data_IF_274227419667
#
_entry.id   IF_274227419667
#
_cell.length_a   1.000
_cell.length_b   1.000
_cell.length_c   1.000
_cell.angle_alpha   90.00
_cell.angle_beta   90.00
_cell.angle_gamma   90.00
#
_symmetry.space_group_name_H-M   'P 1'
#
loop_
_entity.id
_entity.type
_entity.pdbx_description
1 polymer ?
#
# COMPACT_ATOMS: atom_id res chain seq x y z
N UNK A 1 -2.77 46.24 -13.88
CA UNK A 1 -3.46 45.34 -14.71
C UNK A 1 -2.24 43.99 -13.90
N UNK A 2 -1.56 43.90 -14.82
CA UNK A 2 -0.33 42.49 -13.90
C UNK A 2 -0.66 42.37 -12.48
N UNK A 3 -0.20 43.60 -11.38
CA UNK A 3 -0.28 43.46 -10.07
C UNK A 3 -1.85 42.98 -9.53
N UNK A 4 -2.61 43.64 -10.58
CA UNK A 4 -4.45 43.40 -9.63
C UNK A 4 -4.47 41.78 -10.21
N UNK A 5 -3.78 41.24 -11.57
CA UNK A 5 -4.28 39.84 -11.57
C UNK A 5 -3.85 39.14 -10.67
N UNK A 6 -2.33 39.51 -10.46
CA UNK A 6 -1.24 38.50 -8.78
C UNK A 6 -2.01 38.29 -8.20
N UNK A 7 -3.02 39.81 -7.43
CA UNK A 7 -3.58 40.07 -6.36
C UNK A 7 -5.12 39.08 -6.37
N UNK A 8 -5.42 38.86 -7.29
CA UNK A 8 -6.56 37.99 -7.48
C UNK A 8 -6.32 36.45 -7.44
N UNK A 9 -5.25 36.45 -7.89
CA UNK A 9 -4.71 34.81 -7.82
C UNK A 9 -4.27 34.45 -6.54
N UNK A 10 -3.65 35.46 -6.13
CA UNK A 10 -3.30 35.05 -4.46
C UNK A 10 -4.52 34.77 -3.44
N UNK A 11 -5.25 35.67 -3.77
CA UNK A 11 -7.14 35.75 -2.47
C UNK A 11 -7.18 34.01 -2.97
N UNK A 12 -7.47 33.77 -4.23
CA UNK A 12 -7.88 31.96 -4.86
C UNK A 12 -7.41 30.96 -3.86
N UNK A 13 -5.81 31.32 -4.13
CA UNK A 13 -4.95 30.32 -3.47
C UNK A 13 -5.06 30.00 -2.18
N UNK A 14 -5.03 31.69 -1.54
CA UNK A 14 -5.57 31.47 0.10
C UNK A 14 -6.62 30.86 0.50
N UNK A 15 -7.48 30.99 0.15
CA UNK A 15 -8.79 31.00 0.04
C UNK A 15 -9.01 29.18 0.22
N UNK A 16 -8.30 28.30 -1.32
CA UNK A 16 -8.59 26.71 -1.34
C UNK A 16 -7.19 26.99 -0.47
N UNK A 17 -6.43 26.74 -0.03
CA UNK A 17 -5.61 26.36 1.01
C UNK A 17 -6.38 26.54 1.97
N UNK A 18 -7.01 27.83 2.67
CA UNK A 18 -7.42 28.28 4.30
C UNK A 18 -8.67 27.21 4.17
N UNK A 19 -9.70 26.56 3.56
CA UNK A 19 -10.47 25.61 3.13
C UNK A 19 -10.09 23.99 3.30
N UNK A 20 -9.00 24.17 3.59
CA UNK A 20 -8.60 22.45 3.94
C UNK A 20 -8.54 22.08 5.03
N UNK A 21 -8.48 23.25 6.04
CA UNK A 21 -8.74 23.45 7.39
C UNK A 21 -7.44 22.77 8.42
N UNK A 22 -6.53 22.54 7.91
CA UNK A 22 -5.12 21.67 8.38
C UNK A 22 -4.78 22.66 9.61
N UNK A 23 -4.91 21.81 10.74
CA UNK A 23 -4.61 22.16 11.90
C UNK A 23 -3.02 21.27 12.50
N UNK A 24 -2.22 21.98 12.66
CA UNK A 24 -0.89 20.87 12.73
C UNK A 24 -0.95 20.53 14.56
N UNK A 25 -1.89 21.04 15.48
CA UNK A 25 -1.26 21.11 16.62
C UNK A 25 -2.76 19.60 17.12
N UNK A 26 -3.74 19.73 16.27
CA UNK A 26 -5.18 19.54 16.73
C UNK A 26 -4.90 17.93 15.44
N UNK A 27 -4.29 17.92 14.61
CA UNK A 27 -3.87 16.78 13.58
C UNK A 27 -5.32 16.80 12.82
N UNK A 28 -5.83 18.13 13.11
CA UNK A 28 -7.20 18.02 11.81
C UNK A 28 -7.47 18.50 10.49
N UNK A 29 -7.85 18.04 9.58
CA UNK A 29 -8.02 18.44 8.41
C UNK A 29 -9.18 18.09 7.75
N UNK A 30 -10.11 18.89 6.75
CA UNK A 30 -11.14 18.71 6.34
C UNK A 30 -11.54 17.24 5.31
N UNK A 31 -12.62 16.72 5.25
CA UNK A 31 -12.86 15.38 4.29
C UNK A 31 -12.11 15.72 3.06
N UNK A 32 -11.89 15.00 2.18
CA UNK A 32 -11.50 15.36 0.86
C UNK A 32 -13.18 15.57 0.19
N UNK A 33 -14.04 14.99 0.33
CA UNK A 33 -15.06 15.77 -0.12
C UNK A 33 -15.78 16.61 -0.02
N UNK A 34 -16.20 17.19 1.10
CA UNK A 34 -16.26 17.94 1.82
C UNK A 34 -15.59 19.50 1.54
N UNK A 35 -14.31 19.26 1.15
CA UNK A 35 -13.36 20.43 0.49
C UNK A 35 -13.61 20.58 -0.95
N UNK A 36 -14.08 19.34 -1.62
CA UNK A 36 -14.75 19.64 -3.23
C UNK A 36 -15.64 20.16 -3.34
N UNK A 37 -16.62 19.66 -2.22
CA UNK A 37 -18.12 20.56 -2.26
C UNK A 37 -17.87 22.26 -2.07
N UNK A 38 -16.89 22.22 -1.14
CA UNK A 38 -16.38 24.19 -1.26
C UNK A 38 -15.73 24.33 -2.05
N UNK A 39 -14.85 24.01 -2.62
CA UNK A 39 -14.17 24.52 -4.10
C UNK A 39 -15.01 24.29 -5.26
N UNK A 40 -15.94 23.21 -5.81
CA UNK A 40 -17.10 23.33 -6.78
C UNK A 40 -17.78 24.68 -6.43
N UNK A 41 -18.46 24.90 -5.19
CA UNK A 41 -19.26 26.10 -5.18
C UNK A 41 -18.56 27.00 -5.23
N UNK A 42 -17.47 27.95 -4.42
CA UNK A 42 -16.38 28.72 -5.01
C UNK A 42 -16.45 28.64 -6.60
N UNK A 43 -15.97 27.84 -7.37
CA UNK A 43 -15.81 27.90 -8.65
C UNK A 43 -16.80 28.47 -9.45
N UNK A 44 -18.21 27.62 -9.02
CA UNK A 44 -19.70 28.36 -9.41
C UNK A 44 -19.89 29.20 -9.55
N UNK A 45 -19.49 30.51 -7.95
CA UNK A 45 -19.77 31.51 -7.66
C UNK A 45 -19.03 32.21 -8.49
N UNK A 46 -17.29 32.08 -8.85
CA UNK A 46 -16.62 32.57 -9.45
C UNK A 46 -16.55 32.96 -10.74
N UNK A 47 -17.30 31.88 -11.63
CA UNK A 47 -18.04 31.68 -13.26
C UNK A 47 -19.01 32.95 -12.98
N UNK A 48 -20.32 32.64 -12.01
CA UNK A 48 -20.90 33.97 -11.94
C UNK A 48 -20.62 35.16 -12.44
N UNK A 49 -19.32 35.39 -11.97
CA UNK A 49 -18.66 36.92 -11.62
C UNK A 49 -18.08 37.16 -13.28
N UNK A 50 -17.65 36.54 -14.24
CA UNK A 50 -17.81 36.50 -15.60
C UNK A 50 -18.74 37.20 -16.38
N UNK A 51 -19.86 36.97 -16.10
CA UNK A 51 -20.99 38.14 -16.36
C UNK A 51 -21.15 39.24 -16.38
N UNK A 52 -20.35 39.79 -15.20
CA UNK A 52 -20.46 41.22 -15.00
C UNK A 52 -19.02 41.92 -14.79
N UNK A 53 -17.83 41.17 -15.12
CA UNK A 53 -16.67 41.50 -15.91
C UNK A 53 -15.87 40.75 -16.66
N UNK A 54 -15.63 41.48 -17.64
CA UNK A 54 -14.35 40.78 -18.43
C UNK A 54 -13.42 40.07 -18.38
N UNK A 55 -13.19 39.19 -16.85
CA UNK A 55 -12.48 38.65 -17.01
C UNK A 55 -12.53 36.94 -17.10
N UNK A 56 -11.46 36.11 -17.26
CA UNK A 56 -11.09 34.82 -17.85
C UNK A 56 -10.78 34.09 -16.56
N UNK A 57 -12.03 33.56 -16.12
CA UNK A 57 -12.21 32.94 -14.62
C UNK A 57 -11.89 31.12 -15.27
N UNK A 58 -11.95 30.97 -16.86
CA UNK A 58 -11.23 29.74 -16.45
C UNK A 58 -9.69 29.75 -16.82
N UNK A 59 -9.05 30.81 -16.94
CA UNK A 59 -7.46 30.98 -17.61
C UNK A 59 -7.07 30.86 -15.87
N UNK A 60 -8.16 31.41 -15.14
CA UNK A 60 -7.71 31.77 -13.38
C UNK A 60 -7.88 29.94 -12.60
N UNK A 61 -8.85 29.62 -12.73
CA UNK A 61 -8.56 27.76 -12.41
C UNK A 61 -7.43 27.12 -12.96
N UNK A 62 -7.40 27.23 -13.75
CA UNK A 62 -6.00 26.40 -14.34
C UNK A 62 -5.02 27.08 -14.34
N UNK A 63 -4.88 28.22 -13.53
CA UNK A 63 -3.41 28.17 -12.51
C UNK A 63 -3.27 28.05 -11.59
N UNK A 64 -4.56 28.25 -10.81
CA UNK A 64 -4.63 27.93 -9.17
C UNK A 64 -4.93 26.37 -9.04
N UNK A 65 -5.94 26.07 -9.65
CA UNK A 65 -5.84 24.27 -9.83
C UNK A 65 -4.75 23.29 -9.49
N UNK A 66 -3.84 23.88 -10.98
CA UNK A 66 -3.17 23.16 -11.26
C UNK A 66 -2.16 23.57 -10.36
N UNK A 67 -1.57 24.75 -9.74
CA UNK A 67 -0.84 24.96 -8.39
C UNK A 67 -0.67 23.72 -7.25
N UNK A 68 -2.19 23.51 -7.16
CA UNK A 68 -2.19 22.71 -5.61
C UNK A 68 -1.94 21.53 -5.74
N UNK A 69 -2.20 21.05 -7.46
CA UNK A 69 -1.21 19.65 -7.65
C UNK A 69 0.06 19.19 -7.29
N UNK A 70 0.83 20.48 -7.05
CA UNK A 70 2.25 19.98 -7.16
C UNK A 70 2.20 20.35 -5.39
N UNK A 71 3.68 20.48 -5.52
CA UNK A 71 4.34 20.73 -3.60
C UNK A 71 4.77 21.70 -3.02
N UNK A 72 4.36 22.40 -4.06
CA UNK A 72 4.73 23.98 -3.41
C UNK A 72 3.94 24.51 -4.61
N UNK A 73 2.98 25.83 -4.25
CA UNK A 73 2.83 26.90 -5.08
C UNK A 73 3.89 27.61 -5.55
N UNK A 74 3.38 28.65 -6.24
CA UNK A 74 4.48 29.05 -7.65
C UNK A 74 5.56 30.43 -6.22
N UNK A 75 4.61 30.50 -5.16
CA UNK A 75 5.21 31.70 -3.69
C UNK A 75 6.26 30.71 -3.16
N UNK A 76 5.94 29.35 -3.08
CA UNK A 76 7.01 28.08 -2.08
C UNK A 76 5.93 27.91 -0.90
N UNK A 77 4.63 28.14 -1.21
CA UNK A 77 3.82 27.69 0.00
C UNK A 77 3.74 26.19 -0.36
N UNK A 78 2.72 25.52 1.14
CA UNK A 78 2.75 23.98 0.41
C UNK A 78 0.89 24.03 0.39
N UNK A 79 0.44 23.47 -0.46
CA UNK A 79 -0.24 23.47 -1.08
C UNK A 79 -1.46 22.15 -1.02
N UNK A 80 -2.35 21.94 -1.09
CA UNK A 80 -3.17 20.70 -0.92
C UNK A 80 -2.62 19.59 -0.98
N UNK A 81 -2.06 19.08 -2.14
CA UNK A 81 -1.38 18.04 -2.12
C UNK A 81 -0.76 17.38 -1.25
N UNK A 82 0.16 18.75 -0.82
CA UNK A 82 1.26 18.77 -0.25
C UNK A 82 0.64 18.44 1.85
N UNK A 83 -0.56 19.09 2.06
CA UNK A 83 -1.33 18.54 3.11
C UNK A 83 -1.97 17.43 3.45
N UNK A 84 -2.76 17.12 2.60
CA UNK A 84 -3.39 15.91 2.09
C UNK A 84 -2.05 15.03 2.34
N UNK A 85 -1.06 14.78 1.32
CA UNK A 85 0.11 13.54 2.02
C UNK A 85 0.63 12.95 3.19
N UNK A 86 1.00 14.72 4.00
CA UNK A 86 1.70 14.50 5.24
C UNK A 86 0.88 13.55 5.94
N UNK A 87 -0.76 14.34 5.68
CA UNK A 87 -1.63 14.01 6.94
C UNK A 87 -1.49 12.33 6.55
N UNK A 88 -2.24 11.75 5.52
CA UNK A 88 -2.06 10.20 5.66
C UNK A 88 -1.17 9.46 5.66
N UNK A 89 0.60 10.44 5.77
CA UNK A 89 1.44 9.27 6.02
C UNK A 89 1.25 9.50 7.35
N UNK A 90 1.55 10.84 8.01
CA UNK A 90 1.81 10.74 9.42
C UNK A 90 0.76 10.78 10.37
N UNK A 91 -0.42 11.20 10.23
CA UNK A 91 -1.63 11.09 10.76
C UNK A 91 -2.13 9.70 10.75
N UNK A 92 -2.89 9.23 9.45
CA UNK A 92 -3.64 8.23 9.41
C UNK A 92 -2.84 6.47 8.85
N UNK A 93 -1.83 6.33 8.14
CA UNK A 93 -0.93 5.39 8.10
C UNK A 93 -0.26 5.51 9.29
N UNK A 94 0.12 6.36 10.15
CA UNK A 94 0.85 6.14 11.43
C UNK A 94 -0.02 5.48 12.29
N UNK A 95 -1.24 5.64 12.47
CA UNK A 95 -2.10 5.36 13.24
C UNK A 95 -2.38 3.86 13.39
N UNK A 96 -2.76 3.37 11.72
CA UNK A 96 -2.97 1.91 10.95
C UNK A 96 -2.03 1.10 11.74
N UNK A 97 -0.33 1.38 11.79
CA UNK A 97 0.89 1.01 12.01
C UNK A 97 0.59 0.81 13.77
N UNK A 98 0.17 1.88 14.21
CA UNK A 98 0.29 1.61 15.98
C UNK A 98 -0.85 0.75 16.16
N UNK A 99 -1.74 0.01 15.67
CA UNK A 99 -2.64 -0.93 15.96
C UNK A 99 -4.04 -0.35 16.02
N UNK A 100 -4.31 0.73 15.65
CA UNK A 100 -6.13 1.79 15.97
C UNK A 100 -6.88 1.43 14.67
N UNK A 101 -6.25 0.87 13.78
CA UNK A 101 -7.00 0.73 12.44
C UNK A 101 -6.56 -0.27 11.74
N UNK A 102 -7.53 -0.76 10.96
CA UNK A 102 -7.33 -1.78 10.23
C UNK A 102 -7.80 -1.58 8.89
N UNK A 103 -7.03 -2.14 7.61
CA UNK A 103 -7.22 -2.26 6.00
C UNK A 103 -8.44 -3.57 5.91
N UNK A 104 -10.06 -2.43 5.57
CA UNK A 104 -11.12 -3.93 5.28
C UNK A 104 -11.42 -3.82 3.56
N UNK A 105 -10.90 -5.24 3.25
CA UNK A 105 -10.98 -5.31 1.69
C UNK A 105 -12.62 -5.50 1.09
N UNK A 106 -13.22 -5.72 2.34
CA UNK A 106 -14.66 -5.65 1.91
C UNK A 106 -15.07 -4.14 1.82
N UNK A 107 -14.97 -3.18 2.80
CA UNK A 107 -15.55 -1.80 2.41
C UNK A 107 -14.81 -1.11 1.97
N UNK A 108 -13.56 -1.84 1.03
CA UNK A 108 -12.53 -0.98 0.72
C UNK A 108 -12.45 0.64 1.03
N UNK A 109 -12.00 0.56 2.32
CA UNK A 109 -11.46 1.62 3.24
C UNK A 109 -10.35 0.93 4.35
N UNK A 110 -9.76 1.86 5.19
CA UNK A 110 -9.27 1.82 6.51
C UNK A 110 -10.55 2.28 7.57
N UNK A 111 -10.87 0.99 8.46
CA UNK A 111 -11.50 1.17 9.84
C UNK A 111 -11.10 1.62 11.04
N UNK A 112 -12.00 2.31 11.87
CA UNK A 112 -11.07 2.43 13.09
C UNK A 112 -11.46 0.74 13.52
N UNK A 113 -10.48 0.23 14.81
CA UNK A 113 -10.72 -0.87 15.70
C UNK A 113 -10.91 -0.03 16.91
N UNK A 114 -12.25 -0.53 17.42
CA UNK A 114 -12.73 -0.33 18.55
C UNK A 114 -12.15 -0.88 19.93
N UNK A 115 -11.12 -0.16 20.42
CA UNK A 115 -10.02 -0.54 21.42
C UNK A 115 -10.53 -0.17 23.06
N UNK A 116 -10.70 -0.31 23.62
CA UNK A 116 -11.04 -0.33 24.95
C UNK A 116 -9.83 1.06 25.96
N UNK A 117 -10.65 1.73 25.59
CA UNK A 117 -9.78 3.14 26.04
C UNK A 117 -9.00 3.79 25.55
N UNK A 118 -8.57 3.90 24.53
CA UNK A 118 -8.43 4.88 22.82
C UNK A 118 -9.07 5.56 22.16
N UNK A 119 -9.65 6.73 22.06
CA UNK A 119 -10.39 7.60 21.31
C UNK A 119 -9.48 7.71 20.00
N UNK A 120 -9.56 7.72 18.84
CA UNK A 120 -8.99 8.17 17.89
C UNK A 120 -9.97 9.56 17.28
N UNK A 121 -9.30 10.49 17.46
CA UNK A 121 -9.90 11.86 17.28
C UNK A 121 -10.54 12.50 15.81
N UNK A 122 -10.71 11.07 14.69
CA UNK A 122 -11.35 10.72 13.44
C UNK A 122 -11.64 9.24 12.93
N UNK A 123 -12.78 9.16 12.15
CA UNK A 123 -13.27 7.84 12.01
C UNK A 123 -12.49 7.96 10.81
N UNK A 124 -11.61 6.79 10.17
CA UNK A 124 -10.70 6.74 9.01
C UNK A 124 -11.55 6.40 7.93
N UNK A 125 -12.88 5.82 7.97
CA UNK A 125 -14.02 5.48 6.81
C UNK A 125 -14.04 6.64 6.36
N UNK A 126 -14.15 7.74 7.06
CA UNK A 126 -14.48 9.28 6.51
C UNK A 126 -13.30 10.06 5.71
N UNK A 127 -12.45 8.84 5.94
CA UNK A 127 -10.97 9.96 4.96
C UNK A 127 -10.70 8.76 3.64
N UNK A 128 -10.75 7.62 4.12
CA UNK A 128 -10.01 6.74 3.36
C UNK A 128 -10.83 5.77 2.50
N UNK A 129 -12.19 6.20 2.41
CA UNK A 129 -13.25 5.27 1.61
C UNK A 129 -13.24 5.29 0.09
N UNK A 130 -13.47 5.02 -0.64
CA UNK A 130 -13.80 5.02 -2.07
C UNK A 130 -13.95 6.24 -2.67
N UNK A 131 -15.32 7.02 -2.01
CA UNK A 131 -15.56 8.24 -2.03
C UNK A 131 -14.73 9.27 -2.05
N UNK A 132 -14.05 9.21 -1.01
CA UNK A 132 -13.21 10.71 -0.39
C UNK A 132 -11.81 10.36 -1.11
N UNK A 133 -11.62 9.13 -1.73
CA UNK A 133 -9.86 9.10 -1.65
C UNK A 133 -10.38 9.13 -3.79
N UNK A 134 -12.06 9.27 -4.35
CA UNK A 134 -12.08 10.04 -4.83
C UNK A 134 -12.29 11.27 -5.44
N UNK A 135 -12.63 11.94 -4.40
CA UNK A 135 -12.83 13.35 -3.85
C UNK A 135 -11.28 14.25 -3.97
N UNK A 136 -10.30 13.15 -3.34
CA UNK A 136 -8.87 13.33 -3.05
C UNK A 136 -8.41 13.40 -4.39
N UNK A 137 -8.87 12.51 -4.83
CA UNK A 137 -8.22 12.76 -6.89
C UNK A 137 -8.53 13.50 -7.47
N UNK A 138 -10.02 13.75 -7.51
CA UNK A 138 -10.03 15.14 -8.30
C UNK A 138 -9.91 16.52 -7.85
N UNK A 139 -9.53 16.46 -6.64
CA UNK A 139 -8.69 17.43 -5.69
C UNK A 139 -7.37 18.01 -6.37
N UNK A 140 -6.39 16.91 -6.38
CA UNK A 140 -5.32 16.84 -6.49
C UNK A 140 -4.70 16.23 -7.86
N UNK A 141 -5.47 15.89 -8.56
CA UNK A 141 -5.18 14.82 -9.58
C UNK A 141 -4.28 13.86 -10.17
N UNK A 142 -3.91 13.82 -11.35
CA UNK A 142 -2.64 13.36 -11.50
C UNK A 142 -1.42 13.14 -10.76
N UNK A 143 -1.06 14.61 -10.94
CA UNK A 143 0.23 14.94 -10.46
C UNK A 143 0.45 14.59 -9.13
N UNK A 144 -0.72 15.45 -8.21
CA UNK A 144 -0.70 15.48 -7.01
C UNK A 144 -0.33 13.73 -6.44
N UNK A 145 -1.86 12.98 -7.02
CA UNK A 145 -1.48 11.41 -6.63
C UNK A 145 -0.39 10.88 -6.87
N UNK A 146 0.67 11.24 -8.26
CA UNK A 146 2.26 10.83 -8.43
C UNK A 146 2.92 11.22 -7.05
N UNK A 147 2.64 12.37 -6.74
CA UNK A 147 3.65 13.11 -5.12
C UNK A 147 3.21 12.43 -4.25
N UNK A 148 2.07 11.87 -3.76
CA UNK A 148 1.66 11.29 -2.72
C UNK A 148 1.99 9.40 -2.82
N UNK A 149 2.05 9.09 -4.17
CA UNK A 149 2.47 7.90 -4.66
C UNK A 149 4.01 8.11 -4.04
N UNK A 150 4.64 8.94 -4.68
CA UNK A 150 5.99 8.53 -4.56
C UNK A 150 6.69 8.96 -2.80
N UNK A 151 5.87 9.43 -2.02
CA UNK A 151 5.69 10.15 -0.40
C UNK A 151 5.54 8.78 -0.42
N UNK A 152 4.94 7.42 -0.21
CA UNK A 152 4.46 6.71 -0.07
C UNK A 152 5.55 5.34 -0.39
N UNK A 153 5.92 5.48 -1.33
CA UNK A 153 7.05 4.38 -1.63
C UNK A 153 8.31 5.01 -1.43
N UNK A 154 9.36 5.95 -0.69
CA UNK A 154 10.18 6.68 0.22
C UNK A 154 10.03 5.96 1.37
N UNK A 155 8.62 6.25 1.65
CA UNK A 155 8.41 4.81 3.46
C UNK A 155 8.46 3.40 3.20
N UNK A 156 7.81 2.90 2.02
CA UNK A 156 7.99 1.47 1.85
C UNK A 156 9.72 0.95 1.69
N UNK A 157 10.25 2.05 0.92
CA UNK A 157 12.30 1.80 0.86
C UNK A 157 13.01 1.95 1.81
N UNK A 158 11.95 3.17 2.87
CA UNK A 158 13.06 2.87 4.39
C UNK A 158 12.57 1.61 5.13
N UNK A 159 11.45 1.29 5.12
CA UNK A 159 11.23 -0.25 5.80
C UNK A 159 12.33 -1.16 4.72
N UNK A 160 12.26 -1.02 3.46
CA UNK A 160 13.06 -2.34 2.85
C UNK A 160 14.16 -1.98 3.24
N UNK A 161 15.04 -0.75 3.50
CA UNK A 161 16.48 -0.86 4.06
C UNK A 161 16.61 -1.60 5.16
N UNK A 162 15.80 -1.08 6.49
CA UNK A 162 15.97 -2.03 7.38
C UNK A 162 15.75 -3.43 7.32
N UNK A 163 14.96 -3.49 6.75
CA UNK A 163 14.56 -5.33 6.65
C UNK A 163 15.64 -6.01 6.20
N UNK A 164 16.61 -5.21 5.15
CA UNK A 164 18.11 -5.75 4.48
C UNK A 164 18.76 -5.75 5.58
N UNK A 165 19.36 -4.84 6.79
CA UNK A 165 20.05 -5.01 7.61
C UNK A 165 19.84 -6.44 8.57
N UNK A 166 18.48 -6.20 8.81
CA UNK A 166 17.95 -7.65 9.92
C UNK A 166 18.52 -8.64 8.61
N UNK A 167 18.42 -8.71 7.67
CA UNK A 167 18.44 -10.28 7.06
C UNK A 167 20.24 -10.31 6.99
N UNK A 168 20.95 -9.39 6.66
CA UNK A 168 22.73 -9.62 6.98
C UNK A 168 22.38 -9.78 8.52
N UNK A 169 22.08 -9.30 9.23
CA UNK A 169 22.24 -10.34 10.76
C UNK A 169 22.33 -11.63 10.57
N UNK A 170 21.03 -11.81 10.10
CA UNK A 170 20.85 -13.17 10.11
C UNK A 170 21.00 -14.14 8.44
N UNK A 171 22.12 -13.55 8.06
CA UNK A 171 22.56 -14.38 6.51
C UNK A 171 23.11 -15.39 6.56
N UNK A 172 23.62 -16.22 7.72
CA UNK A 172 23.92 -17.44 7.72
C UNK A 172 23.41 -18.42 8.02
N UNK A 173 22.74 -17.94 9.30
CA UNK A 173 21.39 -18.78 9.64
C UNK A 173 20.57 -18.90 8.32
N UNK A 174 19.56 -17.92 7.97
CA UNK A 174 19.02 -18.10 6.65
C UNK A 174 19.38 -18.67 5.41
N UNK A 175 20.71 -18.99 4.75
CA UNK A 175 21.60 -19.76 4.16
C UNK A 175 21.05 -21.46 4.22
N UNK A 176 21.32 -21.56 5.70
CA UNK A 176 21.12 -23.13 6.38
C UNK A 176 19.83 -23.36 6.18
N UNK A 177 18.73 -22.67 6.58
CA UNK A 177 17.14 -22.40 6.58
C UNK A 177 16.80 -22.90 5.05
N UNK A 178 17.34 -22.22 4.08
CA UNK A 178 16.86 -21.97 2.45
C UNK A 178 17.93 -23.66 2.12
N UNK A 179 18.97 -23.86 2.40
CA UNK A 179 19.18 -25.38 1.89
C UNK A 179 18.59 -26.57 2.79
N UNK A 180 18.16 -26.69 3.99
CA UNK A 180 17.79 -27.82 4.53
C UNK A 180 15.87 -27.45 4.56
N UNK A 181 15.60 -26.65 3.82
CA UNK A 181 13.66 -26.66 3.89
C UNK A 181 13.27 -28.22 3.80
N UNK A 182 14.14 -29.23 3.73
CA UNK A 182 13.34 -30.82 3.71
C UNK A 182 13.69 -31.17 5.08
N UNK A 183 14.54 -30.67 6.06
CA UNK A 183 14.74 -31.49 7.45
C UNK A 183 14.20 -30.63 8.41
N UNK A 184 12.88 -31.06 8.63
CA UNK A 184 12.23 -30.10 10.12
C UNK A 184 13.08 -29.81 11.25
N UNK A 185 13.83 -31.55 11.60
CA UNK A 185 14.20 -31.22 12.91
C UNK A 185 15.34 -29.62 12.76
N UNK A 186 16.23 -29.63 11.75
CA UNK A 186 17.17 -28.80 11.88
C UNK A 186 16.82 -27.39 11.66
N UNK A 187 15.64 -27.39 10.43
CA UNK A 187 14.42 -26.30 10.68
C UNK A 187 14.04 -25.50 11.85
N UNK A 188 13.64 -26.13 12.83
CA UNK A 188 13.27 -26.07 13.82
C UNK A 188 14.17 -25.48 15.31
N UNK A 189 15.29 -26.22 14.76
CA UNK A 189 16.87 -25.52 15.68
C UNK A 189 17.02 -24.42 15.24
N UNK A 190 17.25 -23.92 13.68
CA UNK A 190 17.75 -22.89 13.37
C UNK A 190 16.97 -22.01 13.17
N UNK A 191 15.27 -22.18 12.94
CA UNK A 191 14.50 -20.92 13.71
C UNK A 191 14.56 -20.69 14.66
N UNK A 192 14.97 -21.21 15.46
CA UNK A 192 15.01 -20.93 16.91
C UNK A 192 16.50 -19.45 17.25
N UNK A 193 17.46 -19.77 16.53
CA UNK A 193 18.55 -18.88 16.26
C UNK A 193 18.14 -17.57 15.61
N UNK A 194 17.25 -17.53 14.88
CA UNK A 194 16.33 -16.39 13.98
C UNK A 194 16.47 -14.73 15.03
N UNK A 195 16.91 -13.90 14.81
CA UNK A 195 17.20 -12.70 15.61
C UNK A 195 15.95 -12.13 14.87
N UNK A 196 15.27 -10.76 15.72
CA UNK A 196 14.52 -9.62 14.99
C UNK A 196 12.94 -10.47 14.37
N UNK A 197 12.91 -11.48 14.11
CA UNK A 197 11.64 -11.99 13.83
C UNK A 197 10.47 -11.18 13.50
N UNK A 198 10.05 -10.44 15.05
CA UNK A 198 8.73 -9.80 15.31
C UNK A 198 8.88 -8.30 14.28
N UNK A 199 9.85 -8.09 14.46
CA UNK A 199 10.27 -6.82 13.48
C UNK A 199 9.97 -7.01 11.77
N UNK A 200 10.49 -7.96 11.60
CA UNK A 200 10.73 -8.35 10.15
C UNK A 200 9.03 -8.33 10.39
N UNK A 201 8.81 -8.95 10.61
CA UNK A 201 6.83 -9.78 9.95
C UNK A 201 6.19 -8.00 10.41
N UNK A 202 6.62 -6.78 11.53
CA UNK A 202 5.88 -5.73 11.43
C UNK A 202 6.41 -5.05 10.36
N UNK A 203 7.50 -4.68 9.93
CA UNK A 203 7.79 -4.08 8.98
C UNK A 203 7.25 -4.65 7.82
N UNK A 204 7.29 -5.74 7.51
CA UNK A 204 6.31 -6.32 6.21
C UNK A 204 4.59 -5.99 6.39
N UNK A 205 4.30 -6.45 7.59
CA UNK A 205 2.83 -5.90 7.62
C UNK A 205 3.02 -4.07 7.23
N UNK A 206 4.06 -3.52 7.87
CA UNK A 206 3.73 -1.83 7.54
C UNK A 206 4.00 -1.50 6.22
N UNK A 207 4.90 -2.09 5.55
CA UNK A 207 4.57 -2.21 3.79
C UNK A 207 2.88 -2.49 3.00
N UNK A 208 2.86 -3.43 3.51
CA UNK A 208 1.56 -3.96 3.33
C UNK A 208 0.45 -2.79 3.27
N UNK A 209 0.07 -2.73 4.61
CA UNK A 209 -0.60 -1.74 4.44
C UNK A 209 -0.16 -0.20 3.93
N UNK A 210 0.80 0.10 3.42
CA UNK A 210 1.17 0.91 2.72
C UNK A 210 0.53 0.78 1.61
N UNK A 211 1.05 -0.10 1.29
CA UNK A 211 0.36 -0.75 -0.31
C UNK A 211 -1.02 -0.92 -0.79
N UNK A 212 -1.81 -1.41 0.65
CA UNK A 212 -3.44 -1.24 0.68
C UNK A 212 -3.67 0.34 0.10
N UNK A 213 -3.17 0.99 0.74
CA UNK A 213 -3.36 2.39 0.56
C UNK A 213 -3.50 2.75 -0.56
N UNK A 214 -2.12 2.39 -0.96
CA UNK A 214 -2.07 3.18 -2.89
C UNK A 214 -2.59 2.47 -3.82
N UNK A 215 -3.35 1.26 -3.40
CA UNK A 215 -4.21 0.72 -4.42
C UNK A 215 -5.32 1.30 -4.20
N UNK A 216 -6.08 1.58 -3.30
CA UNK A 216 -7.37 2.35 -3.28
C UNK A 216 -7.15 3.78 -3.79
N UNK A 217 -5.97 4.51 -3.22
CA UNK A 217 -5.65 5.83 -4.25
C UNK A 217 -5.95 5.77 -5.38
N UNK A 218 -5.00 4.82 -6.32
CA UNK A 218 -4.56 4.70 -7.58
C UNK A 218 -6.32 3.67 -8.17
N UNK A 219 -6.92 3.18 -7.76
CA UNK A 219 -8.34 2.84 -8.06
C UNK A 219 -9.17 4.39 -8.43
N UNK A 220 -9.21 4.90 -7.46
CA UNK A 220 -9.76 6.14 -7.41
C UNK A 220 -9.50 6.87 -8.27
N UNK A 221 -8.27 7.14 -8.38
CA UNK A 221 -7.55 7.89 -9.48
C UNK A 221 -8.01 7.58 -11.00
N UNK A 222 -8.21 6.18 -11.09
CA UNK A 222 -8.10 5.55 -12.25
C UNK A 222 -9.73 5.77 -12.76
N UNK A 223 -10.71 5.71 -11.64
CA UNK A 223 -12.13 5.74 -11.69
C UNK A 223 -11.88 7.20 -11.90
N UNK A 224 -11.78 8.44 -11.49
CA UNK A 224 -11.62 9.70 -11.99
C UNK A 224 -11.48 10.13 -13.29
N UNK A 225 -10.22 9.72 -13.91
CA UNK A 225 -9.41 9.50 -14.91
C UNK A 225 -10.39 8.96 -15.99
N UNK A 226 -11.08 7.78 -15.87
CA UNK A 226 -12.24 6.89 -16.88
C UNK A 226 -13.47 8.25 -17.27
N UNK A 227 -13.96 9.00 -16.25
CA UNK A 227 -14.86 10.11 -16.66
C UNK A 227 -14.03 11.37 -17.16
N UNK A 228 -12.96 11.83 -16.91
CA UNK A 228 -12.49 13.01 -17.25
C UNK A 228 -11.64 13.24 -18.31
N UNK A 229 -11.15 12.07 -18.93
CA UNK A 229 -10.20 11.77 -19.92
C UNK A 229 -10.40 10.13 -20.61
N UNK A 230 -11.23 9.66 -21.32
CA UNK A 230 -11.99 8.40 -21.57
C UNK A 230 -10.62 8.43 -22.65
N UNK A 231 -10.77 9.04 -23.53
CA UNK A 231 -9.99 8.84 -25.03
C UNK A 231 -8.25 8.84 -24.96
N UNK A 232 -7.95 9.62 -23.28
CA UNK A 232 -6.73 9.59 -23.24
C UNK A 232 -6.34 7.82 -22.32
N UNK A 233 -7.23 7.69 -21.33
CA UNK A 233 -7.23 6.59 -20.76
C UNK A 233 -7.33 5.61 -21.90
N UNK A 234 -8.02 5.19 -22.50
CA UNK A 234 -7.95 3.78 -23.71
C UNK A 234 -6.86 4.16 -24.56
N UNK A 235 -5.68 5.46 -25.08
CA UNK A 235 -5.11 5.33 -25.51
C UNK A 235 -3.97 4.10 -24.51
N UNK A 236 -3.87 4.92 -23.30
CA UNK A 236 -2.99 4.33 -22.30
C UNK A 236 -2.87 3.09 -22.50
N UNK A 237 -4.70 2.45 -21.99
CA UNK A 237 -4.71 0.98 -21.91
C UNK A 237 -4.70 0.07 -22.58
N UNK A 238 -4.39 0.61 -24.19
CA UNK A 238 -4.35 -0.28 -25.24
C UNK A 238 -2.85 -0.22 -26.20
N UNK A 239 -2.24 0.81 -25.38
CA UNK A 239 -0.82 0.61 -25.34
C UNK A 239 0.23 -0.58 -24.45
N UNK A 240 -0.26 -0.14 -23.07
CA UNK A 240 -0.04 -0.97 -21.93
C UNK A 240 -0.24 -2.70 -22.37
N UNK A 241 -1.45 -3.09 -23.15
CA UNK A 241 -1.81 -4.44 -24.02
C UNK A 241 -0.99 -4.73 -25.06
N UNK A 242 -0.44 -4.15 -25.80
CA UNK A 242 0.32 -4.19 -26.25
C UNK A 242 1.31 -4.06 -26.74
N UNK A 243 2.52 -3.78 -25.71
CA UNK A 243 3.67 -3.57 -25.86
C UNK A 243 4.43 -4.73 -25.37
N UNK A 244 5.51 -4.97 -26.17
CA UNK A 244 6.51 -5.78 -26.61
C UNK A 244 7.42 -5.66 -25.69
N UNK A 245 8.25 -6.49 -24.57
CA UNK A 245 9.25 -6.93 -23.71
C UNK A 245 10.02 -5.95 -23.45
N UNK A 246 10.97 -4.89 -24.13
CA UNK A 246 11.81 -4.15 -24.14
C UNK A 246 11.35 -2.61 -23.52
N UNK A 247 10.10 -2.32 -23.63
CA UNK A 247 9.93 -0.53 -23.26
C UNK A 247 8.68 -0.92 -22.11
N UNK A 248 8.61 -2.27 -21.31
CA UNK A 248 7.77 -2.20 -20.13
C UNK A 248 8.06 -1.58 -19.03
N UNK A 249 8.78 -0.68 -18.63
CA UNK A 249 8.85 -0.26 -17.44
C UNK A 249 8.60 1.06 -18.01
N UNK A 250 8.74 1.95 -18.89
CA UNK A 250 8.27 3.30 -19.43
C UNK A 250 6.92 3.12 -19.80
N UNK A 251 6.26 2.59 -20.26
CA UNK A 251 4.37 2.14 -20.49
C UNK A 251 4.28 1.90 -19.06
N UNK A 252 4.32 1.05 -18.14
CA UNK A 252 4.25 0.74 -16.73
C UNK A 252 4.29 2.21 -15.99
N UNK A 253 4.91 3.09 -15.94
CA UNK A 253 5.09 4.23 -15.03
C UNK A 253 3.69 4.93 -15.82
N UNK A 254 4.12 4.99 -17.39
CA UNK A 254 2.90 5.79 -17.77
C UNK A 254 0.96 5.18 -17.31
N UNK A 255 1.04 4.07 -17.08
CA UNK A 255 -0.23 3.27 -16.86
C UNK A 255 -0.42 3.58 -15.33
N UNK A 256 0.44 3.37 -14.43
CA UNK A 256 0.49 3.33 -13.41
C UNK A 256 0.13 4.65 -12.87
N UNK A 257 0.60 6.34 -13.62
CA UNK A 257 0.28 7.41 -13.44
C UNK A 257 -1.03 7.65 -13.78
N UNK A 258 -1.88 7.05 -14.56
CA UNK A 258 -2.85 6.66 -14.72
C UNK A 258 -4.00 5.62 -14.36
N UNK A 259 -3.42 5.51 -13.10
CA UNK A 259 -4.38 4.42 -12.57
C UNK A 259 -4.31 3.15 -12.32
N UNK A 260 -3.68 2.68 -13.80
CA UNK A 260 -3.81 1.11 -13.91
C UNK A 260 -2.60 0.43 -13.35
N UNK A 261 -3.20 -0.95 -12.87
CA UNK A 261 -2.66 -1.80 -11.58
C UNK A 261 -1.63 -2.43 -12.78
N UNK A 262 -0.10 -2.68 -12.26
CA UNK A 262 0.87 -2.92 -13.05
C UNK A 262 1.39 -4.39 -12.13
N UNK A 263 1.80 -5.55 -13.13
CA UNK A 263 2.28 -6.71 -12.53
C UNK A 263 3.61 -6.14 -11.43
N UNK A 264 4.53 -5.30 -11.89
CA UNK A 264 5.31 -5.02 -11.11
C UNK A 264 5.05 -3.23 -10.98
N UNK A 265 5.81 -2.56 -9.90
CA UNK A 265 5.35 -1.18 -9.73
C UNK A 265 6.69 -0.52 -10.18
N UNK A 266 6.43 0.14 -11.17
CA UNK A 266 7.45 1.37 -11.51
C UNK A 266 8.09 2.14 -10.22
N UNK A 267 7.26 2.54 -9.90
CA UNK A 267 7.37 4.09 -8.65
C UNK A 267 7.97 2.58 -7.14
N UNK A 268 7.68 1.70 -6.99
CA UNK A 268 8.57 1.18 -6.08
C UNK A 268 10.02 0.63 -6.70
N UNK A 269 9.99 0.09 -7.67
CA UNK A 269 11.18 -0.30 -8.28
C UNK A 269 12.02 1.11 -8.34
N UNK A 270 11.54 2.47 -8.64
CA UNK A 270 12.33 3.53 -8.74
C UNK A 270 12.87 3.86 -7.18
N UNK A 271 12.00 4.01 -6.59
CA UNK A 271 12.18 4.23 -5.06
C UNK A 271 13.22 3.18 -4.34
N UNK A 272 13.18 1.71 -4.67
CA UNK A 272 14.27 1.11 -4.35
C UNK A 272 15.79 0.88 -4.57
N UNK A 273 15.51 1.14 -5.86
CA UNK A 273 17.16 1.69 -6.91
C UNK A 273 17.61 3.12 -6.06
N UNK A 274 16.45 3.82 -5.78
CA UNK A 274 17.13 5.09 -5.19
C UNK A 274 17.70 5.13 -3.87
N UNK A 275 17.20 3.91 -2.90
CA UNK A 275 17.48 3.45 -1.43
C UNK A 275 18.97 2.30 -1.49
N UNK A 276 19.89 2.58 -2.91
CA UNK A 276 20.96 1.83 -2.99
C UNK A 276 21.88 1.80 -2.17
N UNK A 277 22.17 1.25 -1.07
CA UNK A 277 23.09 1.32 -0.27
C UNK A 277 24.51 0.77 -0.53
N UNK A 278 25.64 1.30 -0.49
CA UNK A 278 26.66 0.64 -0.66
C UNK A 278 27.50 -0.44 -0.03
N UNK A 279 26.75 -1.48 0.35
CA UNK A 279 26.92 -2.19 1.01
C UNK A 279 27.73 -3.58 0.50
N UNK A 280 28.41 -3.34 -0.60
CA UNK A 280 29.04 -4.20 -0.97
C UNK A 280 28.56 -5.81 -1.41
N UNK A 281 27.57 -6.21 -0.74
CA UNK A 281 26.70 -7.36 -0.61
C UNK A 281 26.02 -7.57 -2.01
N UNK A 282 26.32 -9.30 -2.11
CA UNK A 282 25.30 -9.54 -3.28
C UNK A 282 23.49 -9.21 -2.94
N UNK A 283 23.12 -8.24 -3.74
CA UNK A 283 21.47 -7.99 -3.48
C UNK A 283 20.54 -9.07 -3.92
N UNK A 284 21.27 -9.65 -5.03
CA UNK A 284 20.06 -10.69 -5.07
C UNK A 284 20.08 -11.74 -4.02
N UNK A 285 21.24 -12.22 -3.52
CA UNK A 285 21.58 -13.00 -2.34
C UNK A 285 20.20 -12.40 -0.96
N UNK A 286 20.68 -11.26 -0.48
CA UNK A 286 19.98 -10.70 0.17
C UNK A 286 18.06 -11.00 0.18
N UNK A 287 17.83 -10.22 -1.37
CA UNK A 287 16.51 -10.38 -2.12
C UNK A 287 16.03 -11.91 -1.33
N UNK A 288 16.74 -13.13 -2.29
CA UNK A 288 16.11 -13.85 -1.87
C UNK A 288 15.76 -14.53 -0.52
N UNK A 289 17.07 -14.38 0.52
CA UNK A 289 17.00 -14.74 2.05
C UNK A 289 15.82 -13.15 2.74
N UNK A 290 15.69 -12.47 2.06
CA UNK A 290 14.60 -12.00 2.66
C UNK A 290 13.48 -12.56 2.07
N UNK A 291 12.67 -13.21 1.28
CA UNK A 291 11.80 -13.96 1.13
C UNK A 291 11.54 -15.24 1.61
N UNK A 292 12.89 -15.96 1.88
CA UNK A 292 13.12 -17.06 2.90
C UNK A 292 12.60 -16.64 4.69
N UNK A 293 13.32 -15.38 5.25
CA UNK A 293 13.39 -15.00 6.74
C UNK A 293 11.60 -14.68 6.75
N UNK A 294 11.03 -14.05 5.48
CA UNK A 294 9.31 -13.71 5.96
C UNK A 294 8.73 -15.32 5.77
N UNK A 295 8.97 -16.38 5.00
CA UNK A 295 8.10 -17.64 4.69
C UNK A 295 8.21 -18.25 6.16
N UNK A 296 9.40 -18.53 6.73
CA UNK A 296 9.48 -19.06 8.00
C UNK A 296 9.20 -18.76 8.70
N UNK A 297 8.98 -17.04 8.97
CA UNK A 297 8.79 -16.45 10.28
C UNK A 297 6.97 -16.30 10.09
N UNK A 298 5.91 -16.76 9.51
CA UNK A 298 4.77 -16.98 8.95
C UNK A 298 3.71 -17.69 10.48
N UNK A 299 4.57 -18.63 10.77
CA UNK A 299 3.71 -19.29 11.89
C UNK A 299 3.59 -18.73 12.82
N UNK A 300 4.57 -17.83 13.49
CA UNK A 300 4.96 -16.76 14.82
C UNK A 300 3.45 -15.74 14.59
N UNK A 301 2.82 -15.34 13.47
CA UNK A 301 1.98 -15.23 13.29
C UNK A 301 0.86 -15.68 14.48
N UNK A 302 0.37 -17.01 14.36
CA UNK A 302 -0.41 -17.55 15.18
C UNK A 302 -0.40 -17.33 16.40
N UNK A 303 0.83 -17.03 17.10
CA UNK A 303 0.87 -17.07 18.29
C UNK A 303 0.98 -15.06 18.58
N UNK A 304 0.22 -14.24 17.74
CA UNK A 304 0.60 -13.25 18.25
C UNK A 304 -0.82 -12.76 18.47
N UNK A 305 -1.03 -11.65 19.30
CA UNK A 305 -2.14 -11.35 19.47
C UNK A 305 -2.82 -9.91 18.51
N UNK A 306 -4.11 -10.40 18.66
CA UNK A 306 -4.76 -9.51 17.22
C UNK A 306 -4.84 -10.58 16.32
N UNK A 307 -4.21 -11.00 15.60
CA UNK A 307 -4.49 -12.48 14.47
C UNK A 307 -5.61 -12.87 14.66
N UNK A 308 -6.46 -11.99 14.48
CA UNK A 308 -7.76 -13.10 14.52
C UNK A 308 -8.81 -12.50 13.33
N UNK A 309 -9.10 -13.25 12.09
CA UNK A 309 -9.35 -12.73 11.56
C UNK A 309 -11.18 -12.49 10.98
N UNK A 310 -11.81 -11.38 10.87
CA UNK A 310 -12.87 -10.71 11.36
C UNK A 310 -13.84 -10.39 9.70
N UNK A 311 -14.71 -11.71 9.47
CA UNK A 311 -15.23 -11.99 8.33
C UNK A 311 -16.13 -10.77 7.92
N UNK A 312 -16.50 -10.03 8.88
CA UNK A 312 -17.19 -8.55 8.65
C UNK A 312 -16.39 -7.99 8.14
N UNK A 313 -15.23 -7.53 8.27
CA UNK A 313 -14.10 -6.84 7.79
C UNK A 313 -13.49 -7.65 6.22
N UNK A 314 -13.86 -9.03 6.33
CA UNK A 314 -12.43 -9.83 5.41
C UNK A 314 -11.05 -9.34 5.65
N UNK A 315 -10.81 -9.06 6.70
CA UNK A 315 -9.45 -8.66 6.82
C UNK A 315 -9.00 -9.46 8.66
N UNK A 316 -7.65 -9.21 8.91
CA UNK A 316 -7.10 -9.39 10.35
C UNK A 316 -7.25 -8.19 10.90
N UNK A 317 -7.36 -8.35 12.29
CA UNK A 317 -7.14 -7.04 12.92
C UNK A 317 -5.78 -6.68 13.03
N UNK A 318 -4.87 -7.22 13.24
CA UNK A 318 -3.16 -6.59 12.87
C UNK A 318 -2.75 -6.50 11.66
N UNK A 319 -3.73 -6.37 10.54
CA UNK A 319 -3.62 -5.88 9.20
C UNK A 319 -2.40 -7.02 8.70
N UNK A 320 -2.52 -8.25 9.38
CA UNK A 320 -1.54 -9.67 8.36
C UNK A 320 -2.23 -9.85 7.28
N UNK A 321 -3.28 -10.05 6.82
CA UNK A 321 -3.65 -9.82 5.77
C UNK A 321 -2.84 -9.42 4.54
N UNK A 322 -2.62 -8.11 5.21
CA UNK A 322 -1.84 -7.00 4.02
C UNK A 322 -0.17 -7.52 3.42
N UNK A 323 0.15 -8.63 4.13
CA UNK A 323 1.51 -9.08 3.72
C UNK A 323 1.48 -9.87 2.51
N UNK A 324 0.23 -10.45 2.10
CA UNK A 324 -0.13 -10.60 0.83
C UNK A 324 0.22 -9.60 -0.61
N UNK A 325 -0.17 -8.40 -0.05
CA UNK A 325 0.59 -7.10 -1.17
C UNK A 325 1.41 -7.05 -0.99
N UNK A 326 2.53 -6.77 -0.16
CA UNK A 326 3.84 -6.80 0.48
C UNK A 326 5.05 -7.54 0.13
N UNK A 327 4.64 -9.05 0.04
CA UNK A 327 5.45 -9.96 -0.43
C UNK A 327 5.53 -10.17 -2.28
N UNK A 328 4.47 -10.04 -2.50
CA UNK A 328 3.88 -9.84 -4.12
C UNK A 328 5.10 -8.59 -4.59
N UNK A 329 4.60 -7.47 -4.12
CA UNK A 329 5.06 -6.60 -4.46
C UNK A 329 6.35 -6.14 -4.38
N UNK A 330 7.29 -6.56 -3.17
CA UNK A 330 8.48 -6.52 -3.13
C UNK A 330 9.15 -7.61 -3.80
N UNK A 331 8.67 -8.77 -4.17
CA UNK A 331 9.35 -9.42 -4.46
C UNK A 331 9.21 -9.28 -6.74
N UNK A 332 8.17 -8.75 -6.92
CA UNK A 332 8.50 -8.26 -8.02
C UNK A 332 9.64 -7.19 -8.41
N UNK A 333 9.49 -5.90 -7.04
CA UNK A 333 10.38 -5.35 -7.42
C UNK A 333 11.97 -5.60 -7.40
N UNK A 334 12.04 -6.13 -6.65
CA UNK A 334 13.11 -6.76 -5.84
C UNK A 334 13.90 -7.30 -7.09
N UNK A 335 13.30 -8.42 -7.68
CA UNK A 335 13.84 -9.52 -8.47
C UNK A 335 13.85 -8.52 -9.77
N UNK A 336 13.33 -7.91 -10.25
CA UNK A 336 13.44 -7.07 -11.40
C UNK A 336 14.67 -5.95 -11.47
N UNK A 337 14.74 -5.41 -10.34
CA UNK A 337 15.51 -4.64 -10.00
C UNK A 337 17.31 -5.58 -9.96
N UNK A 338 17.22 -6.29 -10.03
CA UNK A 338 18.37 -7.55 -9.86
C UNK A 338 18.92 -8.23 -11.19
N UNK A 339 17.52 -8.08 -12.24
CA UNK A 339 18.03 -8.44 -13.59
C UNK A 339 17.88 -10.14 -13.75
N UNK A 340 17.33 -10.57 -13.10
CA UNK A 340 17.33 -12.08 -13.07
C UNK A 340 16.02 -12.85 -13.40
N UNK A 341 15.05 -12.34 -13.69
CA UNK A 341 13.79 -12.70 -14.45
C UNK A 341 12.87 -14.12 -13.93
N UNK A 342 13.33 -14.18 -12.62
CA UNK A 342 12.71 -15.27 -11.78
C UNK A 342 11.85 -15.18 -11.06
N UNK A 343 11.33 -14.12 -10.89
CA UNK A 343 10.38 -13.59 -9.73
C UNK A 343 9.52 -14.70 -9.84
N UNK A 344 8.97 -15.51 -10.93
CA UNK A 344 7.93 -16.62 -10.78
C UNK A 344 8.52 -17.73 -9.82
N UNK A 345 9.83 -18.06 -10.14
CA UNK A 345 10.61 -19.36 -8.90
C UNK A 345 10.95 -18.54 -8.23
N UNK A 346 11.22 -17.92 -7.24
CA UNK A 346 10.94 -17.21 -6.15
C UNK A 346 10.24 -16.81 -5.15
N UNK A 347 8.84 -16.63 -5.68
CA UNK A 347 7.56 -16.62 -5.11
C UNK A 347 7.14 -18.09 -5.09
N UNK A 348 7.29 -19.10 -5.68
CA UNK A 348 6.93 -20.92 -5.88
C UNK A 348 8.07 -21.28 -4.72
N UNK A 349 9.13 -20.79 -4.84
CA UNK A 349 10.27 -21.49 -3.60
C UNK A 349 9.75 -20.36 -2.34
N UNK A 350 9.33 -19.35 -1.99
CA UNK A 350 8.51 -18.62 -1.15
C UNK A 350 7.21 -19.19 -0.53
N UNK A 351 6.23 -19.72 -1.56
CA UNK A 351 4.85 -20.46 -0.69
C UNK A 351 5.16 -21.85 -0.64
N UNK A 352 6.37 -22.42 -1.10
CA UNK A 352 6.60 -24.06 -0.52
C UNK A 352 6.97 -23.73 0.49
N UNK A 353 8.13 -23.06 0.67
CA UNK A 353 9.12 -22.58 2.36
C UNK A 353 7.67 -22.40 2.93
N UNK A 354 6.86 -21.10 2.99
CA UNK A 354 5.56 -20.98 3.84
C UNK A 354 4.96 -21.85 4.23
N UNK A 355 3.95 -22.75 3.11
CA UNK A 355 3.49 -23.87 3.35
C UNK A 355 3.95 -24.84 4.15
N UNK A 356 5.56 -25.11 3.84
CA UNK A 356 5.82 -26.55 5.17
C UNK A 356 6.00 -25.67 6.07
N UNK A 357 6.03 -24.55 6.24
CA UNK A 357 5.84 -23.72 7.84
C UNK A 357 4.91 -23.97 8.53
N UNK A 358 3.53 -23.79 7.94
CA UNK A 358 2.63 -23.34 8.26
C UNK A 358 1.80 -25.24 8.54
N UNK A 359 2.10 -26.26 7.67
CA UNK A 359 1.57 -26.95 7.73
C UNK A 359 2.60 -28.09 9.10
N UNK A 360 3.59 -27.73 9.37
CA UNK A 360 4.18 -27.75 10.84
C UNK A 360 3.62 -27.38 11.95
N UNK A 361 3.24 -26.03 11.92
CA UNK A 361 2.10 -25.63 13.00
C UNK A 361 0.71 -26.39 13.11
N UNK A 362 -0.05 -26.87 12.08
CA UNK A 362 -0.63 -27.57 11.66
C UNK A 362 -0.86 -28.83 12.49
N UNK A 363 0.31 -29.34 12.86
CA UNK A 363 0.93 -30.56 13.72
C UNK A 363 0.96 -30.62 14.92
N UNK A 364 1.16 -29.46 15.44
CA UNK A 364 1.41 -29.25 17.43
C UNK A 364 -0.19 -29.19 17.77
N UNK A 365 -0.28 -30.02 18.88
CA UNK A 365 -1.51 -30.14 19.60
C UNK A 365 -1.99 -28.67 20.25
N UNK A 366 -0.95 -27.78 20.58
CA UNK A 366 -1.28 -26.44 21.36
C UNK A 366 -2.56 -25.58 21.03
N UNK A 367 -3.80 -26.04 21.82
CA UNK A 367 -4.82 -25.06 21.90
C UNK A 367 -4.52 -24.24 22.25
N UNK A 368 -3.50 -23.30 22.32
CA UNK A 368 -3.36 -22.27 22.73
C UNK A 368 -3.19 -21.15 21.41
N UNK A 369 -2.85 -21.44 19.78
CA UNK A 369 -2.76 -21.20 19.01
C UNK A 369 -3.88 -21.86 17.89
N UNK A 370 -4.96 -22.25 18.13
CA UNK A 370 -5.95 -22.75 17.58
C UNK A 370 -6.50 -21.38 16.58
N UNK A 371 -7.13 -20.82 17.23
CA UNK A 371 -7.69 -19.77 16.41
C UNK A 371 -6.87 -19.06 16.08
N UNK A 372 -5.73 -18.50 15.78
CA UNK A 372 -4.97 -17.59 15.62
C UNK A 372 -4.39 -18.47 14.29
N UNK A 373 -4.05 -19.60 14.28
CA UNK A 373 -3.67 -20.75 13.65
C UNK A 373 -4.30 -20.80 11.91
N UNK A 374 -5.92 -20.73 12.16
CA UNK A 374 -7.01 -20.73 11.14
C UNK A 374 -7.09 -19.27 10.08
N UNK A 375 -6.63 -18.37 10.96
CA UNK A 375 -6.40 -17.44 10.41
C UNK A 375 -5.56 -16.91 9.57
N UNK A 376 -4.23 -17.54 10.48
CA UNK A 376 -2.80 -17.54 9.00
C UNK A 376 -2.95 -18.04 8.00
N UNK A 377 -3.52 -19.29 8.13
CA UNK A 377 -3.79 -20.23 7.27
C UNK A 377 -4.39 -19.46 5.94
N UNK A 378 -5.43 -18.83 6.24
CA UNK A 378 -6.03 -17.83 5.15
C UNK A 378 -5.15 -16.80 4.16
N UNK A 379 -3.75 -16.24 5.21
CA UNK A 379 -2.75 -15.36 4.96
C UNK A 379 -2.39 -15.79 3.05
N UNK A 380 -2.34 -17.45 3.33
CA UNK A 380 -1.70 -18.11 1.80
C UNK A 380 -2.97 -17.72 0.71
N UNK A 381 -4.37 -18.39 0.62
CA UNK A 381 -5.35 -17.87 -0.15
C UNK A 381 -4.82 -16.43 -0.74
N UNK A 382 -4.63 -15.65 0.46
CA UNK A 382 -5.13 -13.76 0.00
C UNK A 382 -3.33 -13.81 -0.64
N UNK A 383 -2.21 -14.57 -0.57
CA UNK A 383 -0.90 -14.66 -1.03
C UNK A 383 -1.13 -14.47 -2.83
N UNK A 384 -1.42 -16.09 -2.43
CA UNK A 384 -2.03 -16.26 -3.58
C UNK A 384 -2.76 -16.05 -4.69
N UNK A 385 -4.05 -15.41 -4.10
CA UNK A 385 -4.95 -14.52 -4.99
C UNK A 385 -4.31 -13.12 -5.42
N UNK A 386 -4.13 -12.18 -4.58
CA UNK A 386 -3.11 -10.94 -4.95
C UNK A 386 -1.92 -11.25 -5.47
N UNK A 387 -2.06 -12.51 -6.22
CA UNK A 387 -0.33 -12.64 -7.18
C UNK A 387 -0.18 -13.21 -8.67
N UNK A 388 -0.27 -12.11 -9.11
CA UNK A 388 -0.01 -12.59 -10.40
C UNK A 388 0.84 -13.06 -11.22
N UNK A 389 1.43 -13.88 -10.05
CA UNK A 389 2.79 -15.25 -10.45
C UNK A 389 2.15 -16.17 -10.12
N UNK A 390 1.75 -16.42 -9.06
CA UNK A 390 1.23 -17.40 -8.32
C UNK A 390 -0.29 -17.66 -9.10
N UNK A 391 -0.49 -19.19 -8.72
CA UNK A 391 -1.69 -20.08 -9.05
C UNK A 391 -2.33 -21.37 -7.95
N UNK A 392 -3.66 -20.89 -7.68
CA UNK A 392 -3.92 -21.81 -6.94
C UNK A 392 -4.36 -23.07 -7.26
N UNK A 393 -3.65 -23.64 -8.16
CA UNK A 393 -2.92 -25.30 -8.51
C UNK A 393 -1.79 -25.29 -8.15
N UNK A 394 -0.99 -24.32 -7.71
CA UNK A 394 0.38 -24.70 -7.10
C UNK A 394 0.01 -24.00 -5.80
N UNK A 395 -0.80 -23.30 -5.28
CA UNK A 395 -1.13 -23.67 -3.77
C UNK A 395 -1.68 -25.12 -3.45
N UNK A 396 -2.48 -25.66 -4.09
CA UNK A 396 -3.15 -27.38 -3.60
C UNK A 396 -2.15 -28.25 -3.68
N UNK A 397 -1.26 -27.48 -4.96
CA UNK A 397 0.02 -28.81 -4.45
C UNK A 397 1.27 -28.95 -3.60
N UNK A 398 1.17 -27.56 -2.76
CA UNK A 398 2.19 -27.58 -1.28
C UNK A 398 0.85 -27.35 -0.27
N UNK A 399 -0.26 -26.71 -0.32
CA UNK A 399 -0.86 -27.06 0.63
C UNK A 399 -2.46 -27.08 0.29
N UNK A 400 -3.14 -28.64 0.69
CA UNK A 400 -4.05 -28.70 0.37
C UNK A 400 -5.45 -27.53 0.97
N UNK A 401 -6.44 -27.16 -0.14
CA UNK A 401 -7.81 -26.25 0.47
C UNK A 401 -8.29 -26.95 0.87
N UNK A 402 -8.58 -27.94 1.52
CA UNK A 402 -9.67 -28.89 2.32
C UNK A 402 -9.06 -27.84 3.62
N UNK A 403 -7.83 -27.43 4.14
CA UNK A 403 -7.65 -27.24 5.20
C UNK A 403 -7.57 -25.53 5.15
N UNK A 404 -7.36 -24.72 4.26
CA UNK A 404 -8.13 -23.36 3.77
C UNK A 404 -9.46 -23.49 4.03
N UNK A 405 -10.47 -24.30 3.35
CA UNK A 405 -11.67 -24.07 3.51
C UNK A 405 -12.30 -24.45 4.93
N UNK A 406 -11.71 -25.57 6.03
CA UNK A 406 -11.96 -25.75 7.38
C UNK A 406 -11.57 -24.47 7.71
N UNK A 407 -10.55 -23.83 7.94
CA UNK A 407 -10.13 -22.54 8.36
C UNK A 407 -11.20 -21.37 7.82
N UNK A 408 -11.47 -20.60 6.51
CA UNK A 408 -12.77 -19.87 6.48
C UNK A 408 -13.88 -20.54 7.15
N UNK A 409 -14.64 -21.62 7.31
CA UNK A 409 -15.62 -21.81 8.09
C UNK A 409 -15.69 -21.91 9.62
N UNK A 410 -14.41 -22.00 9.79
CA UNK A 410 -14.06 -21.72 11.09
C UNK A 410 -14.10 -20.41 11.80
N UNK A 411 -13.56 -19.50 11.29
CA UNK A 411 -13.76 -18.40 11.65
C UNK A 411 -14.99 -17.25 10.81
N UNK A 412 -15.46 -17.99 9.98
CA UNK A 412 -17.30 -17.22 9.83
C UNK A 412 -18.05 -17.98 10.81
N UNK A 413 -17.66 -19.18 11.64
CA UNK A 413 -18.33 -19.64 12.59
C UNK A 413 -18.35 -18.96 13.90
N UNK A 414 -17.17 -18.10 14.13
CA UNK A 414 -16.39 -17.99 15.42
C UNK A 414 -17.24 -16.48 15.30
N UNK A 415 -17.52 -15.68 14.57
CA UNK A 415 -18.35 -13.89 14.45
C UNK A 415 -19.96 -14.23 14.25
N UNK A 416 -20.20 -15.49 13.27
CA UNK A 416 -21.35 -15.61 13.43
C UNK A 416 -22.33 -15.68 15.12
#
# INVERSE_FOLDING_TARGET
>A
MKESVCTEYAVCCRALVGMVMYNPESHEIAKPSELLSSVQAYMSVLQGIENHVHVDVTRVFNNVLLQQTQPQDSHGDKTIATLYTNWYLEVLLRKVTAGHMCYSPLHRAFVNLVHDGQQVPFTAEEFSDVQELRSLAELIGPYGMKFLNESLMWHIASQVAELKKIVLQNREILIELRSNYDKPEQMRELFKKLQNVDSVLQRMTIVGVILCFRMLAQEALNDVLSVRIPFLLSSVADLKHHVSNGETLVVSEMASAAGLPCKVDPALVAALRSQKNDLGDDEYQVACLLMVFVAVSLPKLARTEGSVYKPSLEAHTNNMHCLAHAVNALAGSLFTICGHDDIEDRLKEFLALASSSLLRLGQEADREAGAGREAVFLLLHLLVDESPFLTMDLLESCFPYALLRNAAHAVYKAEA
#
